data_IF_031806387712
#
_entry.id   IF_031806387712
#
_cell.length_a   1.000
_cell.length_b   1.000
_cell.length_c   1.000
_cell.angle_alpha   90.00
_cell.angle_beta   90.00
_cell.angle_gamma   90.00
#
_symmetry.space_group_name_H-M   'P 1'
#
loop_
_entity.id
_entity.type
_entity.pdbx_description
1 polymer ?
#
# COMPACT_ATOMS: atom_id res chain seq x y z
N UNK A 1 38.59 -8.57 31.64
CA UNK A 1 38.78 -6.93 31.01
C UNK A 1 38.36 -7.39 29.41
N UNK A 2 36.76 -6.34 29.35
CA UNK A 2 36.20 -5.87 27.90
C UNK A 2 35.69 -6.75 26.64
N UNK A 3 34.45 -6.95 26.80
CA UNK A 3 33.93 -6.58 25.77
C UNK A 3 33.75 -6.62 24.42
N UNK A 4 32.90 -7.69 23.77
CA UNK A 4 31.04 -7.25 23.12
C UNK A 4 31.91 -6.67 21.88
N UNK A 5 31.37 -7.46 20.59
CA UNK A 5 30.49 -6.61 19.02
C UNK A 5 30.42 -8.37 18.67
N UNK A 6 29.09 -8.71 18.68
CA UNK A 6 27.87 -8.24 18.28
C UNK A 6 27.45 -8.09 17.05
N UNK A 7 27.12 -9.72 16.28
CA UNK A 7 26.48 -9.77 15.00
C UNK A 7 25.40 -10.49 16.10
N UNK A 8 24.14 -9.52 15.67
CA UNK A 8 23.12 -9.48 15.84
C UNK A 8 22.38 -10.09 14.73
N UNK A 9 22.23 -11.14 15.06
CA UNK A 9 20.64 -11.86 14.35
C UNK A 9 19.89 -10.57 14.40
N UNK A 10 19.84 -10.31 12.98
CA UNK A 10 18.88 -9.66 12.11
C UNK A 10 18.23 -9.79 10.64
N UNK A 11 18.57 -10.86 10.50
CA UNK A 11 17.73 -10.89 9.32
C UNK A 11 15.80 -11.76 9.61
N UNK A 12 15.81 -11.19 10.86
CA UNK A 12 14.35 -11.18 10.73
C UNK A 12 13.90 -11.17 9.07
N UNK A 13 13.75 -11.81 8.32
CA UNK A 13 12.90 -11.87 7.08
C UNK A 13 11.33 -12.52 7.70
N UNK A 14 10.85 -11.57 8.55
CA UNK A 14 9.69 -11.46 8.78
C UNK A 14 8.87 -11.35 7.46
N UNK A 15 8.52 -12.73 7.48
CA UNK A 15 7.01 -13.01 6.28
C UNK A 15 6.46 -11.35 6.44
N UNK A 16 7.00 -10.78 5.65
CA UNK A 16 5.59 -9.08 5.65
C UNK A 16 4.61 -9.56 4.60
N UNK A 17 3.73 -10.49 5.20
CA UNK A 17 2.76 -9.78 4.41
C UNK A 17 2.12 -9.14 3.78
N UNK A 18 2.14 -9.19 2.81
CA UNK A 18 2.31 -7.69 1.65
C UNK A 18 0.97 -6.55 1.79
N UNK A 19 1.40 -5.36 2.61
CA UNK A 19 0.55 -4.44 2.66
C UNK A 19 0.45 -2.90 1.94
N UNK A 20 -0.41 -3.58 1.10
CA UNK A 20 -1.22 -2.68 -0.02
C UNK A 20 -1.31 -0.74 0.72
N UNK A 21 -1.82 -1.13 2.50
CA UNK A 21 -1.70 0.75 2.82
C UNK A 21 -0.34 1.47 3.30
N UNK A 22 0.71 0.47 3.36
CA UNK A 22 2.00 0.75 3.93
C UNK A 22 2.55 0.74 2.47
N UNK A 23 2.34 0.23 1.22
CA UNK A 23 2.61 0.19 0.05
C UNK A 23 2.12 1.82 -0.26
N UNK A 24 0.83 2.21 -0.55
CA UNK A 24 0.25 2.94 -0.99
C UNK A 24 0.39 4.22 -0.16
N UNK A 25 1.11 4.12 1.62
CA UNK A 25 1.83 5.34 1.93
C UNK A 25 2.89 5.50 1.69
N UNK A 26 4.13 4.76 1.36
CA UNK A 26 5.51 5.40 0.66
C UNK A 26 5.31 5.44 -1.04
N UNK A 27 3.85 5.74 -1.71
CA UNK A 27 3.76 5.62 -3.19
C UNK A 27 3.72 7.04 -3.13
N UNK A 28 4.38 7.53 -4.75
CA UNK A 28 4.90 8.87 -4.79
C UNK A 28 3.40 9.67 -5.24
N UNK A 29 3.05 10.83 -4.17
CA UNK A 29 1.69 11.99 -4.33
C UNK A 29 1.30 12.01 -5.80
N UNK A 30 2.27 12.03 -6.81
CA UNK A 30 1.48 11.61 -7.97
C UNK A 30 0.89 10.56 -8.43
N UNK A 31 1.25 9.54 -7.79
CA UNK A 31 0.56 8.14 -8.11
C UNK A 31 -0.40 8.15 -6.63
N UNK A 32 -0.71 8.54 -6.27
CA UNK A 32 -2.05 8.67 -5.02
C UNK A 32 -2.88 9.46 -5.48
N UNK A 33 -2.61 10.72 -5.73
CA UNK A 33 -3.52 11.27 -6.64
C UNK A 33 -4.34 10.57 -8.06
N UNK A 34 -3.24 9.89 -8.79
CA UNK A 34 -3.88 9.35 -10.00
C UNK A 34 -4.52 7.86 -9.06
N UNK A 35 -4.69 6.98 -8.27
CA UNK A 35 -5.01 6.11 -7.61
C UNK A 35 -6.50 6.85 -7.04
N UNK A 36 -6.70 7.91 -6.76
CA UNK A 36 -8.18 8.54 -6.27
C UNK A 36 -8.70 8.54 -7.28
N UNK A 37 -8.33 9.51 -8.73
CA UNK A 37 -8.97 9.80 -9.47
C UNK A 37 -9.15 8.76 -10.26
N UNK A 38 -8.79 7.36 -10.58
CA UNK A 38 -9.06 6.09 -11.08
C UNK A 38 -10.32 6.04 -10.41
N UNK A 39 -9.99 6.15 -9.06
CA UNK A 39 -11.49 5.31 -8.26
C UNK A 39 -12.58 6.11 -8.24
N UNK A 40 -12.27 7.41 -7.90
CA UNK A 40 -13.61 9.05 -8.15
C UNK A 40 -13.99 9.12 -9.43
N UNK A 41 -13.04 9.40 -10.27
CA UNK A 41 -13.80 9.62 -11.76
C UNK A 41 -13.61 8.97 -12.82
N UNK A 42 -12.68 8.19 -13.12
CA UNK A 42 -12.89 7.14 -13.82
C UNK A 42 -14.06 6.02 -13.87
N UNK A 43 -13.99 5.18 -12.74
CA UNK A 43 -14.41 4.29 -11.86
C UNK A 43 -13.87 2.93 -11.46
N UNK A 44 -14.40 2.48 -10.41
CA UNK A 44 -13.37 1.31 -10.40
C UNK A 44 -12.95 0.36 -10.78
N UNK A 45 -13.31 -0.19 -11.94
CA UNK A 45 -12.07 -1.32 -13.16
C UNK A 45 -10.83 -0.20 -13.52
N UNK A 46 -10.96 0.76 -13.47
CA UNK A 46 -9.82 1.59 -13.63
C UNK A 46 -8.64 1.69 -12.47
N UNK A 47 -9.41 1.88 -11.39
CA UNK A 47 -8.41 1.65 -9.94
C UNK A 47 -7.88 0.22 -9.74
N UNK A 48 -9.10 -0.87 -9.66
CA UNK A 48 -8.10 -2.19 -10.29
C UNK A 48 -7.00 -2.88 -10.58
N UNK A 49 -7.44 -2.26 -12.15
CA UNK A 49 -6.32 -2.49 -13.13
C UNK A 49 -4.89 -1.93 -12.84
N UNK A 50 -5.49 -0.79 -11.89
CA UNK A 50 -3.95 0.76 -11.91
C UNK A 50 -3.54 -0.71 -10.67
N UNK A 51 -4.53 -1.19 -9.38
CA UNK A 51 -3.40 -1.92 -8.35
C UNK A 51 -2.91 -2.87 -8.95
N UNK A 52 -3.13 -3.54 -9.65
CA UNK A 52 -2.87 -4.67 -10.67
C UNK A 52 -1.14 -4.21 -11.18
N UNK A 53 -1.59 -3.55 -11.95
CA UNK A 53 0.08 -2.88 -12.35
C UNK A 53 1.12 -2.33 -11.38
N UNK A 54 0.38 -1.21 -10.63
CA UNK A 54 1.11 -1.27 -9.21
C UNK A 54 1.74 -2.33 -8.17
N UNK A 55 1.06 -3.52 -8.38
CA UNK A 55 1.45 -4.64 -7.19
C UNK A 55 0.14 -5.54 -7.41
N UNK A 56 1.05 -6.39 -8.56
CA UNK A 56 0.86 -7.72 -9.30
C UNK A 56 0.57 -8.51 -8.34
N UNK A 57 0.95 -8.54 -6.89
CA UNK A 57 1.36 -9.24 -6.23
C UNK A 57 -0.31 -8.74 -5.01
N UNK A 58 -0.49 -7.73 -4.95
CA UNK A 58 -1.77 -7.61 -4.47
C UNK A 58 -3.00 -8.41 -4.55
N UNK A 59 -3.47 -8.79 -3.98
CA UNK A 59 -5.01 -9.73 -4.01
C UNK A 59 -6.31 -8.91 -4.68
N UNK A 60 -7.09 -9.37 -4.92
CA UNK A 60 -8.11 -8.56 -5.23
C UNK A 60 -8.92 -8.64 -3.51
N UNK A 61 -8.42 -8.52 -2.76
CA UNK A 61 -8.84 -8.37 -0.73
C UNK A 61 -8.14 -7.19 -0.92
N UNK A 62 -6.89 -6.89 -1.47
CA UNK A 62 -6.29 -5.85 -1.17
C UNK A 62 -6.83 -4.37 -2.16
N UNK A 63 -6.75 -4.75 -2.72
CA UNK A 63 -7.64 -3.94 -3.61
C UNK A 63 -8.74 -3.32 -3.22
N UNK A 64 -9.72 -4.52 -3.02
CA UNK A 64 -10.45 -3.67 -2.06
C UNK A 64 -10.87 -3.20 -0.39
N UNK A 65 -9.61 -3.56 0.30
CA UNK A 65 -8.77 -2.91 1.36
C UNK A 65 -8.74 -1.35 1.02
N UNK A 66 -7.84 -1.39 -0.08
CA UNK A 66 -7.01 0.11 -0.27
C UNK A 66 -8.39 0.95 -0.98
N UNK A 67 -9.41 0.47 -1.46
CA UNK A 67 -10.69 1.11 -2.05
C UNK A 67 -11.49 1.86 -0.66
N UNK A 68 -11.94 0.79 0.41
CA UNK A 68 -12.39 0.86 1.58
C UNK A 68 -11.68 2.48 2.08
N UNK A 69 -10.24 2.26 2.56
CA UNK A 69 -9.73 2.95 2.69
C UNK A 69 -9.43 4.53 2.31
N UNK A 70 -9.51 4.69 0.73
CA UNK A 70 -9.71 5.78 0.02
C UNK A 70 -10.78 6.24 0.65
N UNK A 71 -11.84 5.50 0.23
CA UNK A 71 -13.57 6.42 0.86
C UNK A 71 -13.14 7.04 2.39
N UNK A 72 -13.12 5.95 2.71
CA UNK A 72 -12.90 6.76 4.53
C UNK A 72 -12.02 7.98 4.50
N UNK A 73 -10.90 7.85 3.61
CA UNK A 73 -10.03 8.89 3.89
C UNK A 73 -11.05 10.20 3.21
N UNK A 74 -11.55 10.45 1.86
CA UNK A 74 -12.48 11.41 1.46
C UNK A 74 -13.34 11.86 2.59
N UNK A 75 -14.49 10.52 3.43
CA UNK A 75 -15.62 10.93 4.02
C UNK A 75 -15.15 11.88 5.11
N UNK A 76 -13.76 11.59 5.64
CA UNK A 76 -12.97 12.14 6.88
C UNK A 76 -12.38 13.28 6.89
N UNK A 77 -12.24 13.77 5.87
CA UNK A 77 -11.84 15.69 5.03
C UNK A 77 -12.85 16.76 5.47
N UNK A 78 -13.77 16.28 6.28
CA UNK A 78 -14.87 17.32 6.14
C UNK A 78 -14.81 18.04 8.37
#
# INVERSE_FOLDING_TARGET
MLMQSGLRDITDSGSREFNIIEEFSELAPRRKVLLCDHLFTEGRQAFYNTVEILWPQAGGSDAKRLEKFLYSLKNRSH
#
